data_IF_536936488332
#
_entry.id   IF_536936488332
#
_cell.length_a   1.000
_cell.length_b   1.000
_cell.length_c   1.000
_cell.angle_alpha   90.00
_cell.angle_beta   90.00
_cell.angle_gamma   90.00
#
_symmetry.space_group_name_H-M   'P 1'
#
loop_
_entity.id
_entity.type
_entity.pdbx_description
1 polymer ?
#
# COMPACT_ATOMS: atom_id res chain seq x y z
N UNK A 1 2.95 -12.38 -12.68
CA UNK A 1 2.61 -11.86 -11.64
C UNK A 1 1.61 -10.83 -11.52
N UNK A 2 0.38 -10.37 -10.87
CA UNK A 2 -0.42 -9.13 -11.04
C UNK A 2 0.39 -8.27 -10.46
N UNK A 3 0.52 -7.33 -11.22
CA UNK A 3 0.45 -6.16 -10.80
C UNK A 3 -0.15 -5.04 -12.01
N UNK A 4 -0.30 -3.57 -11.12
CA UNK A 4 -1.69 -2.88 -11.65
C UNK A 4 -2.76 -3.19 -12.12
N UNK A 5 -3.31 -4.20 -11.25
CA UNK A 5 -4.40 -5.04 -10.97
C UNK A 5 -5.19 -4.19 -10.41
N UNK A 6 -5.20 -3.71 -9.36
CA UNK A 6 -6.28 -3.56 -8.28
C UNK A 6 -6.73 -2.06 -8.31
N UNK A 7 -7.55 -1.50 -7.91
CA UNK A 7 -7.95 -0.55 -7.93
C UNK A 7 -8.17 -0.03 -6.65
N UNK A 8 -8.55 -0.49 -5.65
CA UNK A 8 -8.55 -0.22 -4.03
C UNK A 8 -8.06 -1.38 -3.42
N UNK A 9 -6.96 -1.16 -2.48
CA UNK A 9 -6.60 -2.18 -1.35
C UNK A 9 -7.04 -1.21 0.20
N UNK A 10 -7.75 -2.66 1.39
CA UNK A 10 -8.03 -2.09 2.07
C UNK A 10 -7.07 -2.82 3.11
N UNK A 11 -6.71 -2.01 3.86
CA UNK A 11 -5.35 -2.37 4.90
C UNK A 11 -5.60 -2.29 6.26
N UNK A 12 -6.30 -3.57 6.87
CA UNK A 12 -6.59 -4.02 8.42
C UNK A 12 -5.26 -4.09 9.01
N UNK A 13 -4.12 -3.92 8.81
CA UNK A 13 -2.80 -4.87 9.66
C UNK A 13 -2.82 -3.77 10.84
N UNK A 14 -2.60 -3.62 11.73
CA UNK A 14 -2.59 -2.83 12.99
C UNK A 14 -0.91 -3.18 13.48
N UNK A 15 0.07 -3.44 12.54
CA UNK A 15 1.31 -3.79 12.69
C UNK A 15 2.30 -3.14 11.58
N UNK A 16 3.44 -2.83 11.84
CA UNK A 16 4.63 -2.78 10.98
C UNK A 16 4.72 -3.74 9.67
N UNK A 17 4.59 -3.37 8.67
CA UNK A 17 4.35 -3.93 7.33
C UNK A 17 5.24 -3.47 6.20
N UNK A 18 5.72 -4.35 5.20
CA UNK A 18 5.75 -3.29 3.79
C UNK A 18 4.91 -2.89 3.33
N UNK A 19 4.87 -1.67 2.77
CA UNK A 19 3.89 -1.30 2.08
C UNK A 19 4.19 -0.92 0.47
N UNK A 20 5.76 -1.32 -0.32
CA UNK A 20 6.22 -1.48 -1.73
C UNK A 20 5.21 -2.65 -2.16
N UNK A 21 5.19 -3.89 -1.59
CA UNK A 21 4.44 -4.98 -2.68
C UNK A 21 2.82 -4.61 -2.90
N UNK A 22 2.13 -3.89 -1.88
CA UNK A 22 1.17 -3.25 -2.13
C UNK A 22 0.91 -2.61 -3.12
N UNK A 23 1.65 -1.43 -3.49
CA UNK A 23 1.46 -0.10 -3.85
C UNK A 23 1.77 -0.93 -5.37
N UNK A 24 2.92 -2.29 -5.43
CA UNK A 24 3.29 -2.88 -6.69
C UNK A 24 1.73 -3.37 -7.53
N UNK A 25 0.54 -3.29 -6.64
CA UNK A 25 -0.47 -4.56 -6.90
C UNK A 25 -1.88 -3.27 -7.37
N UNK A 26 -1.20 -2.23 -7.18
CA UNK A 26 -2.32 -0.77 -7.52
C UNK A 26 -2.26 -0.29 -8.58
N UNK A 27 -3.02 0.13 -8.99
CA UNK A 27 -3.27 0.89 -10.87
C UNK A 27 -2.78 2.19 -10.36
N UNK A 28 -2.40 2.80 -11.57
CA UNK A 28 -2.34 4.06 -11.08
C UNK A 28 -3.69 4.98 -11.26
N UNK A 29 -3.68 5.78 -10.03
CA UNK A 29 -4.50 6.10 -9.19
C UNK A 29 -5.35 5.79 -8.12
N UNK A 30 -5.14 4.49 -8.27
CA UNK A 30 -5.59 3.37 -7.03
C UNK A 30 -5.16 3.78 -5.93
N UNK A 31 -6.15 3.01 -4.81
CA UNK A 31 -6.01 3.74 -3.45
C UNK A 31 -5.70 2.56 -2.50
N UNK A 32 -5.11 2.94 -1.44
CA UNK A 32 -4.86 2.15 -0.27
C UNK A 32 -5.55 2.93 0.54
N UNK A 33 -6.26 2.01 1.19
CA UNK A 33 -6.74 2.75 2.51
C UNK A 33 -6.49 2.39 3.89
N UNK A 34 -5.56 3.07 4.44
CA UNK A 34 -5.71 2.91 5.76
C UNK A 34 -6.44 2.36 7.16
N UNK A 35 -7.01 1.32 6.99
CA UNK A 35 -7.75 0.58 8.11
C UNK A 35 -7.15 0.30 9.65
N UNK A 36 -6.59 -0.27 9.01
CA UNK A 36 -5.24 -0.63 10.70
C UNK A 36 -4.82 1.10 11.32
N UNK A 37 -4.45 0.72 12.80
CA UNK A 37 -3.58 1.64 13.61
C UNK A 37 -2.65 0.80 14.38
N UNK A 38 -1.49 0.86 13.75
CA UNK A 38 0.11 0.25 14.58
C UNK A 38 0.28 1.65 15.42
N UNK A 39 0.66 0.74 16.23
CA UNK A 39 1.21 1.75 17.39
C UNK A 39 2.37 2.28 16.90
N UNK A 40 3.48 1.73 15.62
CA UNK A 40 4.37 2.68 15.08
C UNK A 40 4.37 3.17 13.54
N UNK A 41 5.05 4.53 13.35
CA UNK A 41 4.17 4.87 11.74
C UNK A 41 4.99 3.85 10.76
N UNK A 42 4.43 3.60 9.97
CA UNK A 42 4.74 2.73 8.66
C UNK A 42 5.79 3.73 7.75
N UNK A 43 6.38 2.78 7.32
CA UNK A 43 7.70 3.32 6.28
C UNK A 43 6.64 3.81 4.86
N UNK A 44 7.06 4.47 4.27
CA UNK A 44 6.65 4.71 2.45
C UNK A 44 7.73 4.90 1.35
N UNK A 45 8.06 4.49 1.06
CA UNK A 45 8.86 4.45 -0.06
C UNK A 45 8.38 5.45 -1.15
N UNK A 46 9.16 6.72 -1.25
CA UNK A 46 8.47 7.82 -2.82
C UNK A 46 8.95 6.59 -4.04
N UNK A 47 9.54 5.75 -4.93
CA UNK A 47 9.76 5.37 -5.71
C UNK A 47 8.35 4.71 -6.42
N UNK A 48 7.72 3.86 -5.64
CA UNK A 48 6.36 3.10 -6.23
C UNK A 48 5.35 4.45 -5.95
N UNK A 49 5.53 5.86 -5.71
CA UNK A 49 4.55 6.90 -6.30
C UNK A 49 4.88 7.76 -7.08
N UNK A 50 6.16 7.93 -8.04
CA UNK A 50 6.16 8.30 -8.84
C UNK A 50 6.10 7.80 -10.19
N UNK A 51 6.39 6.44 -10.07
CA UNK A 51 6.40 5.61 -11.36
C UNK A 51 5.48 4.16 -11.36
#
# INVERSE_FOLDING_TARGET
AAANTMDYIIDTVSAAHPLDPLMALLKRDGKLIMVGAPDKPLTVHAFPLIF
#
